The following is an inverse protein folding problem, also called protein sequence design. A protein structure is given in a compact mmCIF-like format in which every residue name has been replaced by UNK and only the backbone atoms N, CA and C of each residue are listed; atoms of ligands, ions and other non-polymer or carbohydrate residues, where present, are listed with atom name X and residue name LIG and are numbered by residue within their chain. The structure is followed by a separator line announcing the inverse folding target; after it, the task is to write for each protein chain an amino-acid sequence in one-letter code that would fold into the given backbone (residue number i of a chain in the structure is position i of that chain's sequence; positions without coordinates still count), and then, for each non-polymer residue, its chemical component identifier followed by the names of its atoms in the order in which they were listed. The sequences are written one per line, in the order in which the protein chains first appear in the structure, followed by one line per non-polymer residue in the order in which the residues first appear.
data_IF_939585695734
#
_entry.id   IF_939585695734
#
_cell.length_a   1.000
_cell.length_b   1.000
_cell.length_c   1.000
_cell.angle_alpha   90.00
_cell.angle_beta   90.00
_cell.angle_gamma   90.00
#
_symmetry.space_group_name_H-M   'P 1'
#
loop_
_entity.id
_entity.type
_entity.pdbx_description
1 polymer ?
#
# COMPACT_ATOMS: atom_id res chain seq x y z
N UNK A 1 65.49 6.97 33.96
CA UNK A 1 64.85 7.29 32.75
C UNK A 1 63.88 5.89 32.66
N UNK A 2 63.36 5.77 33.11
CA UNK A 2 62.08 4.21 33.29
C UNK A 2 60.46 4.07 32.49
N UNK A 3 60.49 5.82 33.07
CA UNK A 3 59.09 5.63 33.08
C UNK A 3 58.09 5.83 31.69
N UNK A 4 58.80 6.31 31.25
CA UNK A 4 58.35 7.30 29.95
C UNK A 4 57.92 7.13 28.86
N UNK A 5 58.24 5.16 28.43
CA UNK A 5 58.02 3.81 27.64
C UNK A 5 56.66 3.71 28.24
N UNK A 6 56.15 3.42 29.65
CA UNK A 6 55.11 2.83 29.83
C UNK A 6 54.08 3.50 29.60
N UNK A 7 54.11 5.01 30.18
CA UNK A 7 52.93 6.30 30.13
C UNK A 7 52.52 6.11 28.23
N UNK A 8 53.82 5.79 27.35
CA UNK A 8 53.04 6.57 26.05
C UNK A 8 52.07 5.22 25.77
N UNK A 9 52.58 4.21 26.08
CA UNK A 9 51.95 2.28 25.41
C UNK A 9 50.10 2.66 26.16
N UNK A 10 50.02 3.68 27.29
CA UNK A 10 48.62 3.61 27.80
C UNK A 10 48.27 4.71 27.49
N UNK A 11 48.71 5.87 26.97
CA UNK A 11 48.19 6.61 26.50
C UNK A 11 47.06 6.66 25.14
N UNK A 12 48.16 5.56 24.06
CA UNK A 12 47.52 5.06 22.82
C UNK A 12 46.80 3.84 23.18
N UNK A 13 46.53 3.09 24.28
CA UNK A 13 45.33 2.29 24.14
C UNK A 13 44.28 2.72 24.79
N UNK A 14 44.08 3.83 25.71
CA UNK A 14 43.14 4.94 25.84
C UNK A 14 42.57 5.46 24.62
N UNK A 15 43.47 5.97 24.41
CA UNK A 15 43.07 6.58 22.64
C UNK A 15 41.99 6.22 21.77
N UNK A 16 42.62 4.72 21.43
CA UNK A 16 42.47 3.54 20.54
C UNK A 16 40.85 3.03 21.55
N UNK A 17 40.41 2.85 22.79
CA UNK A 17 39.57 2.29 23.39
C UNK A 17 38.35 3.55 23.00
N UNK A 18 38.90 4.84 23.08
CA UNK A 18 38.19 6.04 22.97
C UNK A 18 37.30 6.11 21.69
N UNK A 19 38.78 5.96 20.66
CA UNK A 19 38.08 6.01 19.04
C UNK A 19 37.10 4.75 18.45
N UNK A 20 37.13 3.48 19.31
CA UNK A 20 36.47 2.57 19.27
C UNK A 20 35.21 2.27 19.75
N UNK A 21 35.19 3.39 20.66
CA UNK A 21 33.88 3.54 21.49
C UNK A 21 32.86 4.86 20.45
N UNK A 22 33.84 5.45 20.43
CA UNK A 22 33.09 6.75 19.52
C UNK A 22 32.53 6.13 18.68
N UNK A 23 33.24 5.24 17.28
CA UNK A 23 32.67 4.27 15.84
C UNK A 23 31.22 3.93 17.08
N UNK A 24 31.46 2.93 17.64
CA UNK A 24 30.18 2.11 17.96
C UNK A 24 29.00 3.03 18.07
N UNK A 25 28.93 4.08 18.99
CA UNK A 25 28.35 5.22 19.38
C UNK A 25 27.41 5.55 17.74
N UNK A 26 28.43 5.82 16.65
CA UNK A 26 27.93 6.43 15.49
C UNK A 26 27.42 5.31 15.14
N UNK A 27 27.62 3.90 15.15
CA UNK A 27 27.21 2.72 14.15
C UNK A 27 25.54 2.79 15.01
N UNK A 28 25.58 2.47 16.19
CA UNK A 28 24.28 2.36 16.80
C UNK A 28 23.63 3.25 16.89
N UNK A 29 23.75 4.13 16.83
CA UNK A 29 22.88 5.83 16.29
C UNK A 29 22.40 5.57 15.00
N UNK A 30 23.01 5.66 14.11
CA UNK A 30 22.45 5.08 12.47
C UNK A 30 21.83 3.93 12.29
N UNK A 31 22.27 2.99 12.99
CA UNK A 31 21.55 1.36 12.62
C UNK A 31 19.96 1.35 13.54
N UNK A 32 20.14 2.45 14.42
CA UNK A 32 18.05 2.63 14.93
C UNK A 32 17.91 3.72 14.41
N UNK A 33 18.29 4.87 13.65
CA UNK A 33 17.64 5.78 12.98
C UNK A 33 17.03 5.31 11.76
N UNK A 34 17.84 4.44 10.88
CA UNK A 34 17.16 3.84 9.78
C UNK A 34 15.99 2.73 10.09
N UNK A 35 15.83 2.07 11.19
CA UNK A 35 15.19 1.37 11.32
C UNK A 35 13.76 2.22 11.90
N UNK A 36 13.95 3.12 12.53
CA UNK A 36 12.37 3.73 13.19
C UNK A 36 11.75 4.64 11.68
N UNK A 37 12.70 4.93 10.42
CA UNK A 37 12.23 5.76 9.39
C UNK A 37 11.07 4.71 8.68
N UNK A 38 11.74 3.93 8.03
CA UNK A 38 11.18 2.24 7.68
C UNK A 38 10.09 1.72 8.42
N UNK A 39 9.75 1.70 9.47
CA UNK A 39 8.63 1.06 10.62
C UNK A 39 7.55 2.62 10.60
N UNK A 40 8.02 4.07 10.61
CA UNK A 40 7.31 4.95 10.70
C UNK A 40 6.44 4.67 9.27
N UNK A 41 7.17 4.63 7.69
CA UNK A 41 6.82 4.64 6.54
C UNK A 41 5.51 3.45 6.54
N UNK A 42 6.00 2.17 6.96
CA UNK A 42 5.11 0.95 7.09
C UNK A 42 3.54 1.29 7.62
N UNK A 43 3.69 1.97 9.32
CA UNK A 43 2.68 2.77 10.00
C UNK A 43 1.60 3.32 9.11
N UNK A 44 2.35 4.04 7.83
CA UNK A 44 1.34 5.31 7.80
C UNK A 44 1.08 4.29 6.69
N UNK A 45 1.43 3.96 5.50
CA UNK A 45 0.73 3.10 4.26
C UNK A 45 -0.17 2.40 5.18
N UNK A 46 0.22 1.38 6.76
CA UNK A 46 -0.74 0.72 7.03
C UNK A 46 -2.46 1.69 7.35
N UNK A 47 -2.04 2.56 7.95
CA UNK A 47 -3.37 3.70 8.44
C UNK A 47 -4.18 4.45 7.37
N UNK A 48 -3.51 4.79 6.38
CA UNK A 48 -3.32 4.85 4.78
C UNK A 48 -4.61 3.85 4.27
N UNK A 49 -4.35 2.53 4.03
CA UNK A 49 -4.76 1.34 3.36
C UNK A 49 -6.51 1.43 4.43
N UNK A 50 -6.15 1.18 5.52
CA UNK A 50 -7.19 0.94 6.66
C UNK A 50 -7.77 2.10 6.36
N UNK A 51 -7.84 3.90 6.16
CA UNK A 51 -8.82 4.44 5.93
C UNK A 51 -9.59 4.23 4.70
N UNK A 52 -8.34 3.95 3.56
CA UNK A 52 -9.06 3.99 1.97
C UNK A 52 -9.93 2.92 2.33
N UNK A 53 -9.71 1.57 2.69
CA UNK A 53 -10.54 0.59 2.51
C UNK A 53 -11.65 0.44 3.44
N UNK A 54 -11.80 1.66 4.58
CA UNK A 54 -12.73 1.63 5.25
C UNK A 54 -14.60 2.33 5.00
N UNK A 55 -13.72 3.65 3.74
CA UNK A 55 -14.11 4.47 3.20
C UNK A 55 -14.99 3.96 1.85
N UNK A 56 -14.18 3.11 0.98
CA UNK A 56 -14.47 2.28 0.08
C UNK A 56 -15.98 1.30 0.82
N UNK A 57 -16.06 0.84 1.81
CA UNK A 57 -17.11 -0.25 1.84
C UNK A 57 -18.50 0.51 2.44
N UNK A 58 -18.13 2.13 2.47
CA UNK A 58 -19.32 2.72 2.93
C UNK A 58 -20.05 3.31 2.07
N UNK A 59 -20.87 4.26 1.94
CA UNK A 59 -22.29 4.21 1.27
C UNK A 59 -21.30 5.71 0.15
N UNK A 60 -19.83 6.68 1.49
CA UNK A 60 -19.42 7.68 0.29
C UNK A 60 -20.19 8.82 1.00
N UNK A 61 -19.75 10.11 0.27
CA UNK A 61 -20.79 11.45 0.81
C UNK A 61 -20.68 12.22 -0.02
N UNK A 62 -21.77 12.96 -0.46
CA UNK A 62 -23.45 12.44 -0.03
C UNK A 62 -23.67 11.21 -0.76
N UNK A 63 -24.52 10.73 -0.16
CA UNK A 63 -24.97 8.99 -0.45
C UNK A 63 -25.00 9.01 -1.44
N UNK A 64 -25.57 9.68 -2.15
CA UNK A 64 -25.72 9.40 -3.92
C UNK A 64 -24.82 10.80 -4.74
N UNK A 65 -23.59 10.40 -4.13
CA UNK A 65 -22.38 11.15 -4.28
C UNK A 65 -22.84 11.04 -6.57
N UNK A 66 -21.71 12.02 -6.95
CA UNK A 66 -21.50 11.61 -8.42
C UNK A 66 -19.75 11.92 -8.21
N UNK A 67 -19.35 12.20 -9.65
CA UNK A 67 -18.19 12.94 -10.36
C UNK A 67 -18.02 14.54 -9.84
N UNK A 68 -18.88 15.28 -9.50
CA UNK A 68 -18.82 16.68 -9.70
C UNK A 68 -19.13 17.02 -7.94
N UNK A 69 -19.68 16.07 -7.18
CA UNK A 69 -19.97 16.75 -5.72
C UNK A 69 -19.13 15.71 -4.57
N UNK A 70 -18.64 14.63 -4.79
CA UNK A 70 -17.84 13.93 -4.46
C UNK A 70 -17.20 14.50 -3.37
N UNK A 71 -17.10 14.08 -2.13
CA UNK A 71 -16.39 14.49 -1.03
C UNK A 71 -15.70 13.53 -0.49
N UNK A 72 -16.10 12.47 -0.72
CA UNK A 72 -15.88 11.33 0.32
C UNK A 72 -16.28 10.27 -1.01
N UNK A 73 -15.13 9.18 -1.02
CA UNK A 73 -15.65 7.83 -1.65
C UNK A 73 -16.09 6.74 -0.95
N UNK A 74 -17.04 6.37 -1.52
CA UNK A 74 -17.98 5.02 -0.99
C UNK A 74 -18.45 4.01 -2.29
N UNK A 75 -18.32 2.82 -2.52
CA UNK A 75 -18.85 2.02 -3.31
C UNK A 75 -20.31 1.23 -2.78
N UNK A 76 -20.67 1.54 -1.37
CA UNK A 76 -21.18 0.43 -1.34
C UNK A 76 -22.87 1.16 -1.10
N UNK A 77 -23.62 0.20 -0.52
CA UNK A 77 -25.07 0.88 0.36
C UNK A 77 -24.66 0.18 1.90
N UNK A 78 -26.27 1.17 2.36
CA UNK A 78 -26.12 0.35 3.54
C UNK A 78 -26.21 -1.41 4.21
N UNK A 79 -26.04 -2.11 2.81
CA UNK A 79 -26.36 -3.63 3.23
C UNK A 79 -24.30 -3.97 2.73
N UNK A 80 -23.76 -3.10 2.88
CA UNK A 80 -22.26 -3.55 2.21
C UNK A 80 -22.26 -4.30 0.84
N UNK A 81 -23.10 -3.50 -0.17
CA UNK A 81 -23.50 -4.41 -1.14
C UNK A 81 -22.92 -3.10 -2.16
N UNK A 82 -22.30 -3.86 -3.18
CA UNK A 82 -21.52 -2.73 -4.35
C UNK A 82 -22.79 -1.85 -5.07
N UNK A 83 -22.74 -0.78 -5.03
CA UNK A 83 -23.80 -0.02 -6.01
C UNK A 83 -22.89 0.23 -7.30
N UNK A 84 -23.28 -0.60 -8.19
CA UNK A 84 -22.88 -0.30 -9.51
C UNK A 84 -23.10 1.01 -10.16
N UNK A 85 -23.80 2.10 -9.72
CA UNK A 85 -23.87 3.40 -10.29
C UNK A 85 -22.37 3.82 -9.47
N UNK A 86 -22.38 3.92 -8.56
CA UNK A 86 -21.61 4.56 -7.50
C UNK A 86 -20.23 4.03 -8.58
N UNK A 87 -19.76 2.61 -8.68
CA UNK A 87 -18.84 1.83 -9.16
C UNK A 87 -18.67 2.55 -10.29
N UNK A 88 -19.57 2.95 -11.22
CA UNK A 88 -19.13 3.17 -12.63
C UNK A 88 -18.63 4.94 -12.56
N UNK A 89 -19.26 5.69 -11.35
CA UNK A 89 -18.66 7.01 -10.91
C UNK A 89 -17.21 7.06 -10.78
N UNK A 90 -17.44 6.00 -10.19
CA UNK A 90 -15.38 5.72 -9.35
C UNK A 90 -14.28 5.52 -10.45
N UNK A 91 -15.10 4.45 -11.54
CA UNK A 91 -14.30 4.59 -12.25
C UNK A 91 -13.96 5.37 -13.63
N UNK A 92 -14.75 6.66 -13.75
CA UNK A 92 -14.68 7.66 -14.47
C UNK A 92 -13.99 9.03 -13.66
N UNK A 93 -13.55 9.03 -12.34
CA UNK A 93 -12.71 9.87 -11.89
C UNK A 93 -11.07 9.55 -12.47
N UNK A 94 -10.70 11.02 -12.49
CA UNK A 94 -9.19 10.60 -12.56
C UNK A 94 -8.31 10.10 -11.43
N UNK A 95 -7.21 8.95 -12.08
CA UNK A 95 -6.29 8.75 -10.61
C UNK A 95 -6.16 9.68 -9.51
N UNK A 96 -5.52 10.89 -10.07
CA UNK A 96 -5.30 12.02 -9.14
C UNK A 96 -6.00 12.14 -8.58
N UNK A 97 -7.54 12.82 -8.65
CA UNK A 97 -8.57 12.81 -8.11
C UNK A 97 -9.10 12.04 -7.16
N UNK A 98 -9.15 10.55 -7.42
CA UNK A 98 -8.80 9.74 -6.03
C UNK A 98 -7.84 9.91 -5.17
N UNK A 99 -6.77 10.02 -5.47
CA UNK A 99 -5.78 9.90 -4.64
C UNK A 99 -5.46 11.35 -3.65
N UNK A 100 -6.14 12.41 -4.14
CA UNK A 100 -6.67 13.76 -3.35
C UNK A 100 -7.97 12.93 -2.43
N UNK A 101 -9.20 12.56 -2.83
CA UNK A 101 -10.48 11.98 -2.14
C UNK A 101 -10.09 11.37 -1.08
N UNK A 102 -8.91 9.75 -1.43
CA UNK A 102 -8.26 9.62 -0.52
C UNK A 102 -7.77 9.99 0.65
N UNK A 103 -7.26 11.13 0.56
CA UNK A 103 -5.89 11.80 0.86
C UNK A 103 -4.67 10.96 0.96
N UNK A 104 -4.35 10.38 -0.08
CA UNK A 104 -2.99 9.56 -0.27
C UNK A 104 -2.25 10.28 -0.41
N UNK A 105 -0.62 9.71 -0.42
CA UNK A 105 0.33 10.22 -1.20
C UNK A 105 0.98 9.10 -2.45
N UNK A 106 0.50 7.52 -1.56
CA UNK A 106 1.10 6.42 -1.86
C UNK A 106 0.52 5.67 -3.13
N UNK A 107 0.67 5.42 -4.02
CA UNK A 107 -0.16 4.39 -5.09
C UNK A 107 -0.70 3.49 -4.74
N UNK A 108 -1.56 3.27 -5.34
CA UNK A 108 -2.46 1.98 -5.57
C UNK A 108 -3.01 1.70 -6.58
N UNK A 109 -3.90 0.17 -6.34
CA UNK A 109 -4.32 -0.88 -7.25
C UNK A 109 -5.59 -1.94 -6.71
N UNK A 110 -6.59 -1.01 -6.70
CA UNK A 110 -7.78 -2.07 -6.52
C UNK A 110 -8.46 -2.61 -7.44
N UNK A 111 -9.12 -4.14 -6.72
CA UNK A 111 -9.68 -4.85 -7.96
C UNK A 111 -10.55 -5.75 -7.06
N UNK A 112 -11.27 -6.73 -7.72
CA UNK A 112 -12.47 -7.96 -7.31
C UNK A 112 -12.17 -8.79 -7.85
N UNK A 113 -12.26 -10.18 -6.80
CA UNK A 113 -11.96 -11.42 -7.10
C UNK A 113 -13.17 -11.81 -6.55
N UNK A 114 -14.05 -13.14 -7.13
CA UNK A 114 -14.53 -14.36 -6.30
C UNK A 114 -13.61 -15.04 -5.67
N UNK A 115 -14.63 -16.08 -4.73
CA UNK A 115 -13.77 -17.13 -4.42
C UNK A 115 -13.38 -18.00 -5.14
N UNK A 116 -13.20 -18.08 -6.50
CA UNK A 116 -12.17 -19.53 -7.16
C UNK A 116 -11.09 -18.37 -7.34
N UNK A 117 -10.81 -17.25 -6.80
CA UNK A 117 -9.53 -16.28 -6.79
C UNK A 117 -9.60 -15.26 -8.39
N UNK A 118 -10.48 -15.61 -8.89
CA UNK A 118 -10.53 -15.28 -10.49
C UNK A 118 -10.86 -13.46 -10.49
N UNK A 119 -10.49 -12.47 -10.88
CA UNK A 119 -10.65 -11.49 -11.01
C UNK A 119 -11.70 -11.23 -11.92
N UNK A 120 -12.67 -9.76 -11.42
CA UNK A 120 -14.10 -9.86 -11.96
C UNK A 120 -13.64 -8.94 -12.95
N UNK A 121 -14.20 -8.75 -13.90
CA UNK A 121 -14.38 -7.39 -14.88
C UNK A 121 -15.98 -6.66 -14.39
N UNK A 122 -15.34 -5.35 -14.17
CA UNK A 122 -15.95 -4.41 -14.25
C UNK A 122 -16.16 -3.32 -15.20
N UNK A 123 -17.40 -3.06 -15.91
CA UNK A 123 -17.43 -2.51 -17.07
C UNK A 123 -15.85 -2.30 -17.69
N UNK A 124 -15.74 -3.15 -18.11
CA UNK A 124 -14.24 -3.67 -19.28
C UNK A 124 -13.30 -3.18 -18.22
N UNK A 125 -13.09 -3.13 -16.92
CA UNK A 125 -11.88 -2.93 -15.97
C UNK A 125 -11.92 -3.93 -14.90
N UNK A 126 -10.74 -4.77 -15.01
CA UNK A 126 -10.87 -6.14 -13.86
C UNK A 126 -9.65 -5.36 -12.61
N UNK A 127 -9.94 -4.21 -12.52
CA UNK A 127 -8.95 -3.11 -11.72
C UNK A 127 -8.81 -1.80 -11.78
N UNK A 128 -8.70 -0.89 -10.99
CA UNK A 128 -8.59 0.68 -11.05
C UNK A 128 -7.41 0.70 -9.97
N UNK A 129 -6.50 2.12 -10.83
CA UNK A 129 -5.21 2.31 -10.04
C UNK A 129 -4.86 3.20 -10.81
N UNK A 130 -2.99 2.67 -10.43
CA UNK A 130 -1.77 2.80 -11.34
C UNK A 130 -1.66 2.53 -12.47
N UNK A 131 -1.76 3.50 -13.44
CA UNK A 131 -1.80 3.00 -15.07
C UNK A 131 -0.83 2.11 -15.26
N UNK A 132 0.22 2.33 -14.79
CA UNK A 132 1.81 1.32 -14.89
C UNK A 132 1.28 -0.08 -14.42
N UNK A 133 -0.21 -0.46 -13.68
CA UNK A 133 -0.58 -1.95 -13.33
C UNK A 133 -0.29 -2.27 -14.59
N UNK A 134 0.12 -3.51 -15.26
CA UNK A 134 -0.07 -4.42 -16.43
C UNK A 134 -0.66 -5.93 -15.78
N UNK A 135 -2.09 -6.22 -16.53
CA UNK A 135 -2.36 -7.34 -16.66
C UNK A 135 -1.60 -8.69 -16.85
N UNK A 136 -0.63 -9.52 -16.45
CA UNK A 136 -0.18 -10.50 -17.57
C UNK A 136 -1.41 -11.65 -17.91
N UNK A 137 -1.54 -12.24 -18.97
CA UNK A 137 -2.33 -13.18 -19.52
C UNK A 137 -2.08 -14.13 -19.11
N UNK A 138 -2.23 -14.70 -17.80
CA UNK A 138 -2.00 -15.81 -16.58
C UNK A 138 -3.18 -17.15 -17.49
N UNK A 139 -3.21 -18.12 -17.96
CA UNK A 139 -3.83 -18.79 -18.38
C UNK A 139 -4.22 -20.11 -17.05
N UNK A 140 -5.47 -19.53 -16.33
CA UNK A 140 -6.06 -20.56 -15.67
C UNK A 140 -7.21 -21.28 -16.06
N UNK A 141 -7.28 -22.59 -15.94
CA UNK A 141 -8.04 -23.58 -16.63
C UNK A 141 -9.59 -23.24 -15.67
N UNK A 142 -9.60 -22.79 -14.50
CA UNK A 142 -10.83 -22.43 -13.84
C UNK A 142 -10.84 -21.37 -13.57
N UNK A 143 -10.26 -20.30 -14.23
CA UNK A 143 -10.81 -18.65 -14.38
C UNK A 143 -11.64 -18.11 -16.11
N UNK A 144 -10.92 -19.01 -16.86
CA UNK A 144 -10.89 -18.49 -17.82
C UNK A 144 -10.52 -17.05 -18.18
N UNK A 145 -9.46 -16.68 -17.59
CA UNK A 145 -9.08 -14.94 -17.58
C UNK A 145 -8.16 -14.63 -16.68
N UNK A 146 -8.00 -13.77 -16.23
CA UNK A 146 -6.76 -13.06 -15.37
C UNK A 146 -7.40 -13.84 -13.61
N UNK A 147 -6.08 -14.09 -12.87
CA UNK A 147 -6.41 -14.45 -11.72
C UNK A 147 -5.25 -13.19 -10.64
N UNK A 148 -5.17 -13.06 -9.49
CA UNK A 148 -4.48 -11.83 -8.66
C UNK A 148 -2.93 -12.30 -9.30
N UNK A 149 -2.56 -13.53 -9.44
CA UNK A 149 -1.14 -13.56 -9.68
C UNK A 149 -1.12 -13.08 -11.44
N UNK A 150 -1.68 -12.52 -12.18
CA UNK A 150 -1.87 -11.71 -13.10
C UNK A 150 -1.34 -10.57 -13.34
N UNK A 151 -1.55 -9.88 -11.84
CA UNK A 151 -1.38 -8.55 -11.59
C UNK A 151 0.74 -8.04 -11.44
N UNK A 152 0.90 -7.81 -12.48
CA UNK A 152 2.21 -7.13 -12.49
C UNK A 152 2.33 -6.21 -11.57
N UNK A 153 3.15 -5.68 -11.20
CA UNK A 153 4.01 -4.64 -10.27
C UNK A 153 5.44 -4.35 -10.57
N UNK A 154 6.04 -5.19 -11.64
CA UNK A 154 7.42 -5.30 -11.18
C UNK A 154 7.81 -3.67 -11.96
N UNK A 155 7.73 -3.86 -13.08
CA UNK A 155 7.49 -2.20 -13.67
C UNK A 155 7.58 -1.02 -12.71
N UNK A 156 7.15 -0.94 -11.41
CA UNK A 156 6.67 -0.17 -11.19
C UNK A 156 7.62 0.10 -9.55
N UNK A 157 8.63 -0.94 -9.56
CA UNK A 157 9.89 -1.17 -8.14
C UNK A 157 9.15 -0.80 -6.87
N UNK A 158 8.04 -1.23 -6.87
CA UNK A 158 7.60 -0.90 -5.69
C UNK A 158 8.31 -1.12 -4.32
N UNK A 159 8.12 0.09 -3.26
CA UNK A 159 8.94 -0.08 -1.72
C UNK A 159 8.15 -0.03 -0.86
N UNK A 160 7.95 -1.23 -0.05
CA UNK A 160 6.94 -1.35 1.15
C UNK A 160 5.77 -1.44 0.41
N UNK A 161 5.30 -2.47 0.05
CA UNK A 161 3.59 -2.75 -0.32
C UNK A 161 2.75 -3.38 0.82
N UNK A 162 1.42 -2.84 0.67
CA UNK A 162 1.03 -3.57 1.78
C UNK A 162 -0.62 -3.98 1.08
N UNK A 163 -1.00 -4.97 1.74
CA UNK A 163 -2.72 -5.20 1.11
C UNK A 163 -3.44 -5.39 2.35
N UNK A 164 -4.60 -5.24 1.51
CA UNK A 164 -6.03 -5.19 2.33
C UNK A 164 -6.88 -5.91 1.49
N UNK A 165 -7.66 -7.43 2.23
CA UNK A 165 -9.15 -7.66 1.78
C UNK A 165 -10.28 -7.10 2.38
N UNK A 166 -11.51 -7.26 2.09
CA UNK A 166 -12.74 -6.59 2.35
C UNK A 166 -13.93 -7.53 1.63
N UNK A 167 -14.34 -8.35 2.39
CA UNK A 167 -15.55 -8.78 1.59
C UNK A 167 -16.77 -8.02 1.78
N UNK A 168 -17.36 -8.41 0.50
CA UNK A 168 -18.48 -6.96 -0.32
C UNK A 168 -19.54 -8.55 -1.13
N UNK A 169 -20.27 -7.60 -1.20
CA UNK A 169 -21.87 -8.37 -2.10
C UNK A 169 -21.54 -7.51 -3.21
N UNK A 170 -21.38 -8.41 -4.68
CA UNK A 170 -21.82 -7.71 -5.68
C UNK A 170 -22.42 -8.98 -6.90
N UNK A 171 -23.52 -8.89 -7.27
CA UNK A 171 -24.49 -9.49 -8.46
C UNK A 171 -25.12 -10.79 -7.12
N UNK A 172 -25.11 -10.54 -6.14
CA UNK A 172 -25.90 -11.25 -4.81
C UNK A 172 -24.76 -12.46 -5.05
N UNK A 173 -23.38 -12.14 -5.00
CA UNK A 173 -22.03 -13.35 -4.45
C UNK A 173 -21.40 -12.46 -3.64
N UNK A 174 -20.86 -13.32 -2.96
CA UNK A 174 -19.45 -12.85 -2.07
C UNK A 174 -18.36 -12.55 -2.69
N UNK A 175 -17.93 -11.30 -3.07
CA UNK A 175 -16.58 -11.10 -3.54
C UNK A 175 -15.66 -10.24 -2.14
N UNK A 176 -14.29 -10.37 -2.74
CA UNK A 176 -12.94 -9.70 -2.00
C UNK A 176 -12.56 -8.33 -3.29
N UNK A 177 -13.49 -7.22 -2.35
CA UNK A 177 -12.42 -6.26 -3.00
C UNK A 177 -10.50 -6.27 -2.23
N UNK A 178 -10.07 -6.29 -3.39
CA UNK A 178 -8.66 -6.19 -2.74
C UNK A 178 -7.78 -5.01 -2.97
N UNK A 179 -7.11 -4.75 -2.40
CA UNK A 179 -6.13 -2.96 -2.16
C UNK A 179 -4.69 -3.61 -2.18
N UNK A 180 -3.72 -3.03 -2.95
CA UNK A 180 -2.33 -2.65 -2.69
C UNK A 180 -2.49 -1.23 -2.42
N UNK A 181 -1.28 -0.99 -1.84
CA UNK A 181 -1.13 0.31 -1.37
C UNK A 181 0.55 0.18 -1.39
N UNK A 182 1.09 1.22 -1.84
CA UNK A 182 2.80 0.89 -1.83
C UNK A 182 3.15 2.33 -1.97
N UNK A 183 4.45 2.57 -1.75
CA UNK A 183 5.49 3.54 -1.69
C UNK A 183 6.47 3.56 -3.46
N UNK A 184 6.74 4.62 -3.95
CA UNK A 184 7.06 4.35 -5.21
C UNK A 184 8.85 4.52 -4.63
#
# INVERSE_FOLDING_TARGET
MKNLKSQVWYLDFVLAISIFVLLLIIYFTYTLNLSKQDTKVLNDLITNLKSMSSSLILEGYPDNWNNDDVQRLGLTNNNQRIDENKLGQFLNISYNTRKTLFNTQYDYFIFFKNNNGCLINISDNFGVGHADVELEEVIDPICNGFTEDSIDLSNMNPKNIVRTDRLLIYNSEIVDMVIYLWQK
#
